data_IF_144226029963
#
_entry.id   IF_144226029963
#
_cell.length_a   1.000
_cell.length_b   1.000
_cell.length_c   1.000
_cell.angle_alpha   90.00
_cell.angle_beta   90.00
_cell.angle_gamma   90.00
#
_symmetry.space_group_name_H-M   'P 1'
#
loop_
_entity.id
_entity.type
_entity.pdbx_description
1 polymer ?
#
# COMPACT_ATOMS: atom_id res chain seq x y z
N UNK A 1 -15.40 11.19 51.44
CA UNK A 1 -15.19 10.05 49.86
C UNK A 1 -15.17 11.15 48.91
N UNK A 2 -16.09 11.68 48.68
CA UNK A 2 -16.25 12.79 47.55
C UNK A 2 -15.06 13.70 47.25
N UNK A 3 -14.52 13.91 48.14
CA UNK A 3 -13.72 15.04 47.68
C UNK A 3 -12.28 14.32 47.52
N UNK A 4 -11.73 13.03 47.98
CA UNK A 4 -10.92 12.05 47.46
C UNK A 4 -11.14 11.54 46.02
N UNK A 5 -12.12 11.28 45.79
CA UNK A 5 -12.54 10.92 44.22
C UNK A 5 -12.53 12.23 43.30
N UNK A 6 -13.20 13.54 43.54
CA UNK A 6 -12.68 14.65 42.81
C UNK A 6 -11.41 14.72 42.85
N UNK A 7 -10.26 14.68 43.73
CA UNK A 7 -8.95 14.71 43.42
C UNK A 7 -8.33 13.68 42.82
N UNK A 8 -9.10 12.51 42.60
CA UNK A 8 -8.13 11.46 41.55
C UNK A 8 -8.49 11.87 40.43
N UNK A 9 -10.30 12.07 39.95
CA UNK A 9 -10.47 12.54 38.59
C UNK A 9 -9.48 13.80 38.26
N UNK A 10 -9.59 14.67 39.05
CA UNK A 10 -8.51 15.98 38.52
C UNK A 10 -6.57 15.56 38.35
N UNK A 11 -6.32 14.78 39.23
CA UNK A 11 -5.15 14.24 38.92
C UNK A 11 -5.30 13.63 37.27
N UNK A 12 -5.63 12.87 37.30
CA UNK A 12 -6.03 12.08 36.17
C UNK A 12 -6.39 12.96 34.79
N UNK A 13 -7.20 13.55 34.81
CA UNK A 13 -7.55 14.91 33.90
C UNK A 13 -6.25 15.98 33.36
N UNK A 14 -5.17 16.29 34.61
CA UNK A 14 -3.92 16.94 34.56
C UNK A 14 -3.05 15.83 33.66
N UNK A 15 -2.90 14.27 34.07
CA UNK A 15 -2.07 13.90 33.55
C UNK A 15 -2.65 13.07 32.41
N UNK A 16 -3.59 13.75 31.50
CA UNK A 16 -4.26 13.38 30.51
C UNK A 16 -3.64 14.22 29.59
N UNK A 17 -4.03 15.88 30.04
CA UNK A 17 -3.42 17.32 29.30
C UNK A 17 -2.21 16.73 29.44
N UNK A 18 -1.00 16.65 30.20
CA UNK A 18 0.17 17.03 30.50
C UNK A 18 1.15 15.85 29.15
N UNK A 19 0.24 14.53 29.57
CA UNK A 19 0.68 13.29 28.52
C UNK A 19 0.52 13.94 27.12
N UNK A 20 -0.23 14.86 26.55
CA UNK A 20 -0.67 15.39 25.31
C UNK A 20 -0.01 16.64 25.03
N UNK A 21 0.68 16.81 26.06
CA UNK A 21 1.90 17.94 25.59
C UNK A 21 3.50 17.34 25.68
N UNK A 22 3.55 16.77 26.00
CA UNK A 22 4.82 15.57 25.77
C UNK A 22 5.00 15.44 24.62
N UNK A 23 6.51 15.97 23.67
CA UNK A 23 6.85 15.45 22.03
C UNK A 23 7.00 14.13 22.28
N UNK A 24 6.07 13.85 20.97
CA UNK A 24 5.69 12.51 20.43
C UNK A 24 6.82 12.40 19.73
N UNK A 25 7.51 11.16 20.30
CA UNK A 25 9.02 10.46 19.54
C UNK A 25 8.60 10.49 18.07
N UNK A 26 9.26 11.67 17.53
CA UNK A 26 9.49 11.24 15.90
C UNK A 26 10.48 9.92 15.29
N UNK A 27 9.61 8.97 15.02
CA UNK A 27 10.30 8.02 14.03
C UNK A 27 11.38 8.64 13.12
N UNK A 28 12.38 7.82 13.41
CA UNK A 28 13.80 8.35 12.38
C UNK A 28 12.66 8.69 11.09
N UNK A 29 13.31 9.97 10.88
CA UNK A 29 13.12 10.46 9.47
C UNK A 29 13.33 9.60 8.37
N UNK A 30 12.83 8.86 7.40
CA UNK A 30 12.83 8.04 6.42
C UNK A 30 13.33 8.94 5.10
N UNK A 31 14.84 8.97 4.85
CA UNK A 31 15.37 9.66 3.95
C UNK A 31 15.11 9.66 2.50
N UNK A 32 13.75 9.85 2.58
CA UNK A 32 12.70 9.78 1.63
C UNK A 32 12.42 11.78 1.15
N UNK A 33 12.97 12.72 1.23
CA UNK A 33 13.34 13.58 1.13
C UNK A 33 14.57 13.93 0.55
N UNK A 34 15.18 12.78 -0.69
CA UNK A 34 16.19 13.06 -1.40
C UNK A 34 15.36 12.08 -2.78
N UNK A 35 14.43 11.56 -2.77
CA UNK A 35 13.92 10.76 -3.72
C UNK A 35 12.39 11.42 -4.58
N UNK A 36 12.65 12.51 -5.47
CA UNK A 36 11.20 13.15 -6.12
C UNK A 36 10.72 11.39 -6.50
N UNK A 37 9.30 11.71 -6.77
CA UNK A 37 9.13 10.74 -7.23
C UNK A 37 8.82 10.46 -8.83
N UNK A 38 8.90 11.86 -9.31
CA UNK A 38 8.95 12.51 -10.15
C UNK A 38 10.40 11.39 -11.85
N UNK A 39 11.47 11.72 -10.74
CA UNK A 39 12.49 11.32 -11.36
C UNK A 39 12.69 9.79 -10.87
N UNK A 40 12.06 8.64 -10.09
CA UNK A 40 12.54 7.65 -9.92
C UNK A 40 11.27 7.18 -11.13
N UNK A 41 10.43 7.22 -11.51
CA UNK A 41 9.48 6.78 -12.44
C UNK A 41 9.36 7.04 -13.52
N UNK A 42 10.58 7.74 -13.92
CA UNK A 42 10.49 8.70 -15.69
C UNK A 42 10.66 7.53 -16.16
N UNK A 43 9.94 7.93 -17.38
CA UNK A 43 9.95 6.86 -18.45
C UNK A 43 11.30 7.08 -19.06
N UNK A 44 11.54 5.44 -19.37
CA UNK A 44 12.49 4.92 -20.13
C UNK A 44 11.80 4.08 -21.01
N UNK A 45 11.38 3.81 -22.44
CA UNK A 45 10.92 2.78 -22.76
C UNK A 45 10.56 3.15 -24.63
N UNK A 46 10.94 2.07 -25.56
CA UNK A 46 10.36 2.44 -26.78
C UNK A 46 9.03 1.98 -26.91
N UNK A 47 8.42 3.17 -27.46
CA UNK A 47 6.57 2.70 -27.47
C UNK A 47 5.60 2.83 -26.71
N UNK A 48 6.45 3.79 -25.50
CA UNK A 48 5.38 3.84 -24.64
C UNK A 48 5.66 5.44 -24.34
N UNK A 49 4.28 6.28 -24.21
CA UNK A 49 4.51 7.82 -23.90
C UNK A 49 4.03 7.93 -22.60
N UNK A 50 4.25 8.84 -21.88
CA UNK A 50 3.28 9.26 -20.36
C UNK A 50 3.23 10.42 -20.39
N UNK A 51 2.68 10.71 -19.69
CA UNK A 51 1.85 11.82 -19.29
C UNK A 51 1.57 12.02 -17.63
N UNK A 52 1.47 13.01 -16.76
CA UNK A 52 1.38 13.26 -15.58
C UNK A 52 -0.15 13.67 -15.89
N UNK A 53 -1.24 13.03 -14.72
CA UNK A 53 -2.65 13.42 -14.84
C UNK A 53 -3.04 14.32 -13.70
N UNK A 54 -3.66 15.31 -13.66
CA UNK A 54 -4.45 16.27 -12.38
C UNK A 54 -4.85 15.13 -11.27
N UNK A 55 -4.84 15.50 -10.11
CA UNK A 55 -5.76 14.32 -9.62
C UNK A 55 -7.15 14.91 -9.06
N UNK A 56 -7.48 15.59 -10.10
CA UNK A 56 -8.97 16.12 -10.35
C UNK A 56 -8.58 17.02 -11.72
N UNK A 57 -10.75 16.51 -11.76
CA UNK A 57 -10.94 17.29 -13.29
C UNK A 57 -10.63 18.89 -13.70
N UNK A 58 -10.86 19.43 -12.35
CA UNK A 58 -10.63 20.94 -12.04
C UNK A 58 -9.61 21.39 -10.98
N UNK A 59 -9.05 22.56 -11.66
CA UNK A 59 -8.17 23.22 -10.25
C UNK A 59 -9.18 23.21 -8.66
N UNK A 60 -10.39 23.16 -8.80
CA UNK A 60 -10.99 23.13 -7.44
C UNK A 60 -10.59 21.70 -7.17
N UNK A 61 -10.93 21.10 -7.51
CA UNK A 61 -11.14 19.55 -7.30
C UNK A 61 -9.86 18.85 -6.93
N UNK A 62 -9.23 19.62 -7.73
CA UNK A 62 -7.41 19.05 -7.24
C UNK A 62 -6.70 20.11 -6.35
N UNK A 63 -7.26 20.93 -5.56
CA UNK A 63 -7.40 21.71 -4.77
C UNK A 63 -7.74 21.04 -3.23
N UNK A 64 -9.00 20.92 -3.50
CA UNK A 64 -9.78 20.11 -2.23
C UNK A 64 -9.18 18.62 -2.30
N UNK A 65 -8.63 17.77 -2.81
CA UNK A 65 -8.12 16.48 -3.05
C UNK A 65 -6.60 16.79 -2.11
N UNK A 66 -5.68 17.94 -2.71
CA UNK A 66 -4.62 18.34 -2.15
C UNK A 66 -4.44 18.90 -0.55
N UNK A 67 -5.80 19.24 -0.15
CA UNK A 67 -6.15 19.87 1.65
C UNK A 67 -6.57 19.15 2.38
N UNK A 68 -7.34 17.80 1.50
CA UNK A 68 -7.94 16.91 2.01
C UNK A 68 -6.51 15.21 2.58
N UNK A 69 -6.28 15.65 1.44
CA UNK A 69 -4.91 14.07 1.36
C UNK A 69 -3.80 14.69 2.14
N UNK A 70 -2.97 16.14 1.87
CA UNK A 70 -1.83 16.80 2.97
C UNK A 70 -0.58 15.79 2.35
N UNK A 71 -0.50 15.49 0.89
CA UNK A 71 0.50 14.61 1.15
C UNK A 71 1.93 15.79 0.89
N UNK A 72 3.19 15.19 0.74
CA UNK A 72 4.35 15.77 0.97
C UNK A 72 4.93 15.38 -0.28
N UNK A 73 4.82 14.53 -1.05
CA UNK A 73 4.92 13.90 -2.73
C UNK A 73 3.65 13.25 -3.25
N UNK A 74 3.52 13.48 -4.70
CA UNK A 74 2.48 12.86 -5.54
C UNK A 74 2.99 12.76 -6.65
N UNK A 75 2.81 11.20 -6.83
CA UNK A 75 2.98 10.93 -8.97
C UNK A 75 2.03 10.44 -9.18
N UNK A 76 0.91 11.04 -10.34
CA UNK A 76 -0.04 10.43 -10.86
C UNK A 76 0.38 10.43 -12.51
N UNK A 77 0.52 9.33 -13.00
CA UNK A 77 1.15 8.90 -14.24
C UNK A 77 0.18 8.15 -14.91
N UNK A 78 -0.30 8.47 -16.30
CA UNK A 78 -0.46 7.46 -17.55
C UNK A 78 0.12 7.10 -18.25
N UNK A 79 0.58 5.94 -18.45
CA UNK A 79 1.36 5.62 -19.46
C UNK A 79 0.68 4.85 -20.38
N UNK A 80 0.80 5.47 -21.92
CA UNK A 80 -0.08 4.62 -22.80
C UNK A 80 0.84 4.28 -24.16
N UNK A 81 0.49 3.35 -24.22
CA UNK A 81 1.51 2.38 -25.76
C UNK A 81 0.60 3.35 -27.05
N UNK A 82 1.19 2.98 -28.51
CA UNK A 82 0.95 3.52 -29.93
C UNK A 82 -0.42 2.77 -29.97
N UNK A 83 -0.54 1.75 -29.63
CA UNK A 83 -1.47 1.06 -29.75
C UNK A 83 -2.93 1.50 -29.41
N UNK A 84 -2.90 2.21 -28.17
CA UNK A 84 -3.85 2.90 -27.02
C UNK A 84 -3.98 2.46 -25.79
N UNK A 85 -3.25 1.16 -25.54
CA UNK A 85 -3.41 0.50 -24.77
C UNK A 85 -2.78 1.56 -23.41
N UNK A 86 -3.26 1.27 -22.30
CA UNK A 86 -3.12 2.07 -21.09
C UNK A 86 -3.09 1.64 -19.58
N UNK A 87 -2.34 2.10 -18.81
CA UNK A 87 -2.44 1.44 -17.22
C UNK A 87 -2.14 2.82 -16.80
N UNK A 88 -2.31 3.19 -15.39
CA UNK A 88 -1.58 4.33 -14.11
C UNK A 88 -1.17 4.14 -13.32
N UNK A 89 -0.53 4.79 -12.94
CA UNK A 89 0.62 4.78 -11.81
C UNK A 89 0.29 5.47 -10.51
N UNK A 90 -0.65 5.61 -9.53
CA UNK A 90 -0.47 6.62 -8.93
C UNK A 90 0.16 5.86 -7.26
N UNK A 91 0.88 7.15 -6.82
CA UNK A 91 2.30 6.87 -5.44
C UNK A 91 1.59 8.35 -4.95
N UNK A 92 0.79 8.33 -3.48
CA UNK A 92 1.22 9.08 -3.23
C UNK A 92 1.69 9.07 -1.21
N UNK A 93 2.81 9.90 -1.05
CA UNK A 93 3.59 10.23 0.11
C UNK A 93 3.43 11.02 1.03
N UNK A 94 4.18 10.71 2.44
CA UNK A 94 3.37 11.11 3.63
C UNK A 94 4.96 11.25 4.25
N UNK A 95 5.37 12.27 4.93
CA UNK A 95 6.60 11.42 5.98
C UNK A 95 5.79 11.85 7.54
N UNK A 96 6.95 11.36 8.16
CA UNK A 96 6.45 10.90 9.71
C UNK A 96 5.56 11.46 10.32
N UNK A 97 4.82 10.88 10.57
CA UNK A 97 4.04 12.21 11.73
C UNK A 97 2.88 12.63 10.54
N UNK A 98 2.61 13.34 9.44
CA UNK A 98 2.03 14.11 8.74
C UNK A 98 0.77 13.49 8.36
N UNK A 99 0.27 12.18 8.75
CA UNK A 99 -0.94 11.86 8.70
C UNK A 99 -1.33 10.18 9.38
N UNK A 100 -2.68 10.18 9.63
CA UNK A 100 -2.34 9.50 10.60
C UNK A 100 -3.00 8.09 9.66
N UNK A 101 -2.18 6.54 9.73
CA UNK A 101 -2.05 5.64 9.14
C UNK A 101 -3.86 5.44 8.95
N UNK A 102 -4.53 4.89 9.40
CA UNK A 102 -5.97 5.01 9.55
C UNK A 102 -6.94 5.45 8.31
N UNK A 103 -6.52 6.92 8.37
CA UNK A 103 -6.91 8.21 7.60
C UNK A 103 -6.37 8.03 6.34
N UNK A 104 -5.21 7.49 5.86
CA UNK A 104 -4.89 7.31 4.70
C UNK A 104 -5.07 5.92 3.72
N UNK A 105 -5.64 4.66 5.11
CA UNK A 105 -6.54 3.47 4.76
C UNK A 105 -7.52 3.69 4.58
N UNK A 106 -7.91 4.75 4.75
CA UNK A 106 -9.68 4.91 4.04
C UNK A 106 -9.93 5.63 3.13
N UNK A 107 -8.33 5.97 2.24
CA UNK A 107 -8.48 6.35 0.88
C UNK A 107 -8.64 5.32 0.09
N UNK A 108 -8.64 3.95 -0.45
CA UNK A 108 -8.60 2.51 -0.55
C UNK A 108 -9.66 3.24 -2.10
N UNK A 109 -9.39 2.03 -3.04
CA UNK A 109 -10.12 2.44 -4.27
C UNK A 109 -11.86 1.85 -4.28
N UNK A 110 -11.52 0.60 -3.29
CA UNK A 110 -13.32 0.50 -2.49
C UNK A 110 -13.79 1.29 -1.86
N UNK A 111 -13.66 2.81 -1.70
CA UNK A 111 -14.44 3.41 -1.45
C UNK A 111 -14.50 4.70 -2.60
N UNK A 112 -13.41 5.43 -3.34
CA UNK A 112 -12.98 6.26 -3.98
C UNK A 112 -13.82 5.89 -4.94
N UNK A 113 -13.98 4.75 -6.23
CA UNK A 113 -14.28 4.02 -6.82
C UNK A 113 -15.52 3.54 -7.08
N UNK A 114 -16.36 3.13 -5.97
CA UNK A 114 -17.64 2.97 -5.83
C UNK A 114 -18.19 4.26 -5.27
N UNK A 115 -17.32 5.16 -4.66
CA UNK A 115 -18.50 6.58 -4.47
C UNK A 115 -18.67 7.16 -5.91
N UNK A 116 -17.53 6.81 -6.64
CA UNK A 116 -17.68 7.36 -7.93
C UNK A 116 -18.51 6.35 -9.31
N UNK A 117 -19.00 5.81 -8.57
CA UNK A 117 -20.00 4.92 -9.31
C UNK A 117 -19.69 4.03 -9.74
N UNK A 118 -18.53 3.01 -10.14
CA UNK A 118 -17.90 2.02 -9.93
C UNK A 118 -18.52 1.27 -9.42
N UNK A 119 -18.37 -0.11 -9.83
CA UNK A 119 -18.68 -1.61 -9.67
C UNK A 119 -17.50 -2.33 -9.47
N UNK A 120 -17.77 -2.90 -8.22
CA UNK A 120 -16.12 -3.85 -8.07
C UNK A 120 -16.77 -5.34 -7.70
N UNK A 121 -16.56 -5.98 -8.99
CA UNK A 121 -16.77 -7.03 -9.60
C UNK A 121 -15.66 -8.31 -8.76
N UNK A 122 -14.88 -8.06 -8.97
CA UNK A 122 -13.70 -8.76 -8.39
C UNK A 122 -12.56 -8.11 -7.39
N UNK A 123 -12.55 -9.19 -5.86
CA UNK A 123 -11.69 -8.92 -5.00
C UNK A 123 -10.54 -10.58 -4.84
N UNK A 124 -9.33 -10.22 -4.77
CA UNK A 124 -8.44 -10.85 -4.65
C UNK A 124 -7.17 -10.40 -3.40
N UNK A 125 -6.86 -11.00 -2.57
CA UNK A 125 -5.57 -10.50 -1.28
C UNK A 125 -4.13 -10.89 -1.52
N UNK A 126 -3.42 -10.71 -1.16
CA UNK A 126 -2.12 -11.00 -1.51
C UNK A 126 -1.86 -11.41 -2.75
N UNK A 127 -2.74 -10.35 -3.84
CA UNK A 127 -1.72 -10.57 -5.32
C UNK A 127 -0.69 -9.95 -5.51
N UNK A 128 0.65 -10.63 -5.93
CA UNK A 128 1.74 -10.00 -6.32
C UNK A 128 1.95 -10.19 -7.44
N UNK A 129 2.74 -8.76 -8.10
CA UNK A 129 2.90 -8.61 -9.58
C UNK A 129 4.46 -8.68 -9.75
N UNK A 130 4.94 -9.56 -11.07
CA UNK A 130 5.84 -9.87 -11.32
C UNK A 130 6.31 -9.14 -12.44
N UNK A 131 7.72 -9.46 -12.47
CA UNK A 131 7.92 -8.80 -13.98
C UNK A 131 9.28 -9.57 -14.32
N UNK A 132 10.09 -9.45 -15.29
CA UNK A 132 11.21 -9.85 -15.54
C UNK A 132 12.80 -10.24 -14.71
N UNK A 133 12.53 -9.04 -13.93
CA UNK A 133 13.65 -8.49 -12.51
C UNK A 133 13.28 -9.25 -11.35
N UNK A 134 12.22 -9.39 -10.57
CA UNK A 134 11.56 -9.77 -9.67
C UNK A 134 9.95 -9.51 -9.42
N UNK A 135 9.49 -9.56 -8.38
CA UNK A 135 8.01 -9.23 -7.65
C UNK A 135 7.52 -8.78 -6.72
N UNK A 136 6.99 -7.86 -6.94
CA UNK A 136 6.09 -7.00 -5.65
C UNK A 136 5.97 -8.01 -4.19
N UNK A 137 5.86 -7.72 -3.37
CA UNK A 137 5.26 -7.52 -2.32
C UNK A 137 3.68 -8.24 -2.71
N UNK A 138 3.22 -9.07 -1.74
CA UNK A 138 1.49 -8.94 -1.79
C UNK A 138 0.88 -8.00 -1.76
N UNK A 139 0.17 -7.72 -2.84
CA UNK A 139 -0.91 -6.40 -3.17
C UNK A 139 -3.01 -7.02 -3.12
N UNK A 140 -3.43 -5.38 -2.58
CA UNK A 140 -4.60 -5.62 -2.77
C UNK A 140 -5.01 -5.67 -4.34
N UNK A 141 -5.59 -7.08 -4.85
CA UNK A 141 -6.18 -6.43 -5.90
C UNK A 141 -7.89 -6.95 -6.37
N UNK A 142 -8.28 -5.56 -7.31
CA UNK A 142 -9.77 -5.11 -7.98
C UNK A 142 -10.02 -5.14 -8.95
N UNK A 143 -10.97 -5.82 -9.81
CA UNK A 143 -11.38 -5.21 -10.72
C UNK A 143 -12.80 -4.62 -10.71
N UNK A 144 -12.51 -3.33 -11.50
CA UNK A 144 -13.73 -2.42 -11.18
C UNK A 144 -14.31 -2.66 -12.48
N UNK A 145 -16.06 -2.08 -12.61
CA UNK A 145 -16.54 -2.08 -13.79
C UNK A 145 -17.53 -0.66 -13.37
N UNK A 146 -17.60 0.47 -15.03
CA UNK A 146 -18.12 1.75 -14.64
C UNK A 146 -19.51 1.21 -15.29
N UNK A 147 -20.48 2.07 -15.12
CA UNK A 147 -21.57 2.36 -16.00
C UNK A 147 -21.66 1.67 -17.27
N UNK A 148 -20.71 2.52 -17.90
CA UNK A 148 -20.76 2.39 -19.55
C UNK A 148 -19.80 0.94 -19.85
N UNK A 149 -19.64 0.09 -19.19
CA UNK A 149 -19.22 -1.15 -19.46
C UNK A 149 -17.36 -0.90 -19.31
N UNK A 150 -16.61 -0.22 -18.88
CA UNK A 150 -15.11 0.31 -19.25
C UNK A 150 -14.81 -0.72 -17.74
N UNK A 151 -14.02 -1.69 -17.83
CA UNK A 151 -13.22 -2.47 -17.05
C UNK A 151 -12.10 -1.58 -16.66
N UNK A 152 -11.76 -1.97 -15.73
CA UNK A 152 -9.96 -1.50 -14.39
C UNK A 152 -10.02 -2.74 -13.85
N UNK A 153 -8.54 -2.83 -13.86
CA UNK A 153 -7.55 -3.79 -13.74
C UNK A 153 -6.83 -3.08 -12.48
N UNK A 154 -7.11 -3.17 -10.81
CA UNK A 154 -6.54 -2.36 -9.93
C UNK A 154 -5.99 -3.29 -8.76
N UNK A 155 -4.74 -3.27 -8.81
CA UNK A 155 -3.90 -3.85 -7.54
C UNK A 155 -3.05 -1.88 -6.80
N UNK A 156 -3.17 -2.11 -5.75
CA UNK A 156 -2.73 -1.24 -4.62
C UNK A 156 -2.28 -1.83 -3.28
N UNK A 157 -1.26 -0.88 -2.73
CA UNK A 157 -0.45 -1.18 -1.77
C UNK A 157 -0.53 -0.25 -0.35
N UNK A 158 -0.25 -0.55 0.84
CA UNK A 158 -0.20 1.14 1.73
C UNK A 158 1.56 0.34 2.33
N UNK A 159 2.02 1.50 2.25
CA UNK A 159 3.78 0.97 3.12
C UNK A 159 3.86 1.72 4.38
N UNK A 160 3.69 1.45 5.11
CA UNK A 160 3.98 1.84 6.66
C UNK A 160 5.45 1.83 7.27
N UNK A 161 6.11 2.64 6.63
CA UNK A 161 7.67 2.70 7.41
C UNK A 161 8.27 1.51 6.22
N UNK A 162 8.90 0.59 6.67
CA UNK A 162 9.16 -0.94 5.60
C UNK A 162 8.07 -1.94 5.52
N UNK A 163 6.79 -1.64 6.74
CA UNK A 163 6.19 -2.63 6.64
C UNK A 163 4.58 -2.18 5.92
N UNK A 164 4.47 -3.02 5.03
CA UNK A 164 2.90 -3.50 4.10
C UNK A 164 2.04 -3.71 5.52
N UNK A 165 1.14 -2.39 4.72
CA UNK A 165 -0.09 -2.58 5.73
C UNK A 165 -1.19 -3.37 5.39
N UNK A 166 -1.48 -4.12 6.40
CA UNK A 166 -2.19 -4.79 6.35
C UNK A 166 -3.54 -4.35 6.78
N UNK A 167 -4.34 -4.42 5.46
CA UNK A 167 -6.04 -4.35 5.26
C UNK A 167 -6.57 -4.95 5.97
N UNK A 168 -6.50 -6.33 6.45
CA UNK A 168 -7.42 -7.15 7.36
C UNK A 168 -8.09 -8.07 6.14
N UNK A 169 -8.60 -9.03 6.67
CA UNK A 169 -9.94 -9.70 5.95
C UNK A 169 -11.26 -9.12 5.74
N UNK A 170 -11.34 -7.47 6.08
CA UNK A 170 -12.15 -7.06 7.26
C UNK A 170 -12.98 -5.69 6.24
N UNK A 171 -13.26 -6.16 5.61
CA UNK A 171 -15.53 -5.84 5.51
C UNK A 171 -15.83 -6.07 7.14
N UNK A 172 -15.88 -5.28 7.81
CA UNK A 172 -16.83 -5.55 9.09
C UNK A 172 -16.10 -6.10 10.31
N UNK A 173 -14.71 -6.27 10.38
CA UNK A 173 -14.69 -6.99 11.86
C UNK A 173 -13.61 -5.82 12.54
N UNK A 174 -14.32 -5.69 13.57
CA UNK A 174 -13.89 -4.85 14.79
C UNK A 174 -12.22 -5.50 15.13
N UNK A 175 -11.30 -4.69 15.67
CA UNK A 175 -9.60 -5.18 16.04
C UNK A 175 -10.09 -5.94 17.19
N UNK A 176 -9.38 -6.55 17.81
CA UNK A 176 -9.31 -6.84 19.45
C UNK A 176 -9.10 -6.25 20.13
N UNK A 177 -10.27 -5.58 21.27
CA UNK A 177 -9.64 -4.77 21.99
C UNK A 177 -8.28 -4.40 22.78
N UNK A 178 -7.79 -5.53 22.83
CA UNK A 178 -5.99 -5.67 23.48
C UNK A 178 -5.45 -4.74 22.00
N UNK A 179 -5.24 -5.11 21.20
CA UNK A 179 -4.25 -4.36 20.22
C UNK A 179 -4.80 -3.30 19.91
N UNK A 180 -6.02 -3.31 19.64
CA UNK A 180 -6.52 -1.45 19.63
C UNK A 180 -6.08 -1.13 20.82
N UNK A 181 -6.14 -1.28 21.89
CA UNK A 181 -5.14 -0.39 23.10
C UNK A 181 -4.03 -0.35 22.90
N UNK A 182 -3.48 -1.52 22.97
CA UNK A 182 -1.70 -1.63 22.20
C UNK A 182 -1.80 -0.55 21.48
N UNK A 183 -2.44 -0.39 20.41
CA UNK A 183 -1.50 0.51 19.10
C UNK A 183 -2.05 1.57 19.40
N UNK A 184 -3.63 2.25 20.09
CA UNK A 184 -3.88 3.34 20.87
C UNK A 184 -2.31 3.93 22.04
N UNK A 185 -1.83 3.34 22.58
CA UNK A 185 -1.10 3.39 23.18
C UNK A 185 0.16 3.73 22.99
N UNK A 186 0.59 2.68 21.84
CA UNK A 186 1.86 2.80 20.87
C UNK A 186 1.54 4.85 20.33
N UNK A 187 0.66 4.65 19.82
CA UNK A 187 0.33 5.98 18.99
C UNK A 187 0.31 7.24 19.69
N UNK A 188 0.16 7.06 20.98
CA UNK A 188 0.44 8.47 22.21
C UNK A 188 1.50 8.64 21.99
N UNK A 189 2.68 7.98 22.35
CA UNK A 189 3.98 7.98 22.00
C UNK A 189 5.06 8.65 20.95
N UNK A 190 4.71 8.02 19.95
CA UNK A 190 4.96 7.30 18.81
C UNK A 190 3.73 8.33 17.33
N UNK A 191 4.79 9.15 16.72
CA UNK A 191 4.19 9.80 15.77
C UNK A 191 4.05 8.41 14.45
N UNK A 192 3.26 8.27 13.66
CA UNK A 192 2.91 7.80 12.84
C UNK A 192 4.21 7.68 12.19
N UNK A 193 4.88 6.35 11.20
CA UNK A 193 5.85 6.17 10.19
C UNK A 193 5.46 7.05 9.02
N UNK A 194 6.69 7.13 8.09
CA UNK A 194 6.53 7.52 6.81
C UNK A 194 5.37 6.66 5.97
N UNK A 195 4.71 7.40 5.05
CA UNK A 195 3.93 6.25 4.24
C UNK A 195 3.90 6.80 2.91
N UNK A 196 3.97 4.93 2.18
CA UNK A 196 3.40 5.37 0.77
C UNK A 196 1.88 4.71 0.37
N UNK A 197 0.96 5.25 -0.50
CA UNK A 197 0.20 4.84 -1.03
C UNK A 197 0.10 4.52 -2.43
N UNK A 198 0.39 2.93 -2.64
CA UNK A 198 0.82 2.84 -4.11
C UNK A 198 -0.67 2.14 -4.95
N UNK A 199 -0.99 2.57 -6.25
CA UNK A 199 -1.82 2.19 -6.94
C UNK A 199 -1.32 2.06 -8.72
N UNK A 200 -1.71 0.94 -9.08
CA UNK A 200 -1.52 0.33 -10.25
C UNK A 200 -3.27 0.12 -10.85
N UNK A 201 -3.39 0.97 -11.87
CA UNK A 201 -4.03 0.40 -12.36
C UNK A 201 -4.13 0.49 -14.03
N UNK A 202 -4.91 -0.74 -14.50
CA UNK A 202 -4.98 -1.30 -16.24
C UNK A 202 -5.92 -1.11 -16.92
N UNK A 203 -6.47 -1.37 -18.04
CA UNK A 203 -7.42 -1.03 -18.77
C UNK A 203 -7.68 -2.70 -19.08
N UNK A 204 -6.50 -2.93 -19.10
CA UNK A 204 -6.38 -4.51 -19.98
C UNK A 204 -6.25 -5.63 -18.39
N UNK A 205 -6.02 -7.25 -18.21
CA UNK A 205 -5.64 -7.46 -17.58
C UNK A 205 -3.88 -7.34 -17.55
N UNK A 206 -3.33 -7.09 -16.16
CA UNK A 206 -1.92 -6.89 -15.62
C UNK A 206 -1.24 -8.37 -16.50
N UNK A 207 -1.34 -9.25 -16.58
CA UNK A 207 -1.60 -10.48 -17.19
C UNK A 207 -1.08 -9.92 -18.80
N UNK A 208 -1.35 -8.99 -19.47
CA UNK A 208 -1.00 -8.81 -20.63
C UNK A 208 -0.10 -7.75 -21.02
N UNK A 209 0.20 -7.07 -19.71
CA UNK A 209 1.26 -5.68 -20.60
C UNK A 209 2.17 -6.59 -19.38
N UNK A 210 2.35 -7.50 -18.78
CA UNK A 210 3.69 -7.81 -18.04
C UNK A 210 4.74 -8.16 -19.11
N UNK A 211 5.77 -8.26 -18.96
CA UNK A 211 6.94 -8.09 -19.91
C UNK A 211 7.27 -6.75 -20.78
N UNK A 212 6.72 -6.11 -20.62
CA UNK A 212 6.57 -4.53 -21.51
C UNK A 212 7.46 -4.18 -20.28
N UNK A 213 8.66 -2.97 -21.30
CA UNK A 213 9.61 -2.37 -20.74
C UNK A 213 9.00 -1.53 -19.96
N UNK A 214 8.40 -0.50 -20.23
CA UNK A 214 7.54 0.38 -19.24
C UNK A 214 7.03 -0.20 -18.31
N UNK A 215 6.33 -0.99 -18.07
CA UNK A 215 5.48 -1.81 -17.39
C UNK A 215 6.48 -1.97 -16.46
N UNK A 216 8.28 -3.11 -16.37
CA UNK A 216 8.91 -3.56 -16.15
C UNK A 216 9.58 -2.72 -14.86
N UNK A 217 9.94 -1.37 -16.37
CA UNK A 217 10.68 -0.03 -15.41
C UNK A 217 9.61 0.14 -13.94
N UNK A 218 8.49 0.57 -14.14
CA UNK A 218 7.57 0.51 -13.38
C UNK A 218 7.38 0.01 -12.06
N UNK A 219 7.30 -0.88 -12.25
CA UNK A 219 7.61 -2.28 -11.31
C UNK A 219 8.85 -2.35 -10.21
N UNK A 220 10.27 -2.45 -11.01
CA UNK A 220 11.38 -1.78 -10.71
C UNK A 220 11.36 -0.83 -9.62
N UNK A 221 11.11 0.61 -10.22
CA UNK A 221 10.41 1.19 -9.32
C UNK A 221 9.93 1.43 -8.32
N UNK A 222 8.92 0.70 -8.15
CA UNK A 222 8.07 0.29 -7.40
C UNK A 222 8.98 -0.78 -6.23
N UNK A 223 9.92 -1.34 -6.59
CA UNK A 223 10.72 -2.61 -5.82
C UNK A 223 12.00 -1.77 -5.04
N UNK A 224 12.18 -0.22 -5.29
CA UNK A 224 13.35 0.45 -4.88
C UNK A 224 13.16 0.97 -4.00
N UNK A 225 11.41 1.36 -3.66
CA UNK A 225 10.74 2.37 -2.84
C UNK A 225 10.19 1.35 -1.58
N UNK A 226 10.28 0.24 -1.54
CA UNK A 226 10.37 -1.22 -0.38
C UNK A 226 8.68 -1.94 -1.00
N UNK A 227 8.72 -2.32 -1.80
CA UNK A 227 7.34 -2.97 -2.41
C UNK A 227 8.27 -4.29 -3.53
N UNK A 228 9.89 -4.23 -2.84
CA UNK A 228 10.36 -5.82 -3.30
C UNK A 228 10.25 -6.98 -2.42
N UNK A 229 9.94 -7.84 -3.31
CA UNK A 229 9.28 -9.37 -2.52
C UNK A 229 11.27 -9.62 -1.44
N UNK A 230 11.67 -9.24 -0.45
CA UNK A 230 13.03 -9.56 0.02
C UNK A 230 12.61 -11.24 -0.04
N UNK A 231 13.88 -12.29 -0.32
CA UNK A 231 13.87 -13.12 -0.03
C UNK A 231 12.88 -13.68 1.00
N UNK A 232 12.14 -14.75 0.18
CA UNK A 232 10.87 -15.21 0.95
C UNK A 232 11.16 -15.77 2.35
N UNK A 233 10.77 -15.40 3.56
CA UNK A 233 11.19 -16.65 4.61
C UNK A 233 11.15 -17.78 4.49
N UNK A 234 12.17 -18.43 4.40
CA UNK A 234 12.02 -20.25 4.09
C UNK A 234 11.34 -20.89 5.25
N UNK A 235 10.11 -20.66 5.09
CA UNK A 235 8.86 -21.54 5.35
C UNK A 235 9.02 -23.20 5.07
N UNK A 236 9.73 -23.34 5.92
CA UNK A 236 10.05 -25.00 6.23
C UNK A 236 10.03 -26.28 5.21
N UNK A 237 11.02 -25.97 4.30
CA UNK A 237 11.58 -27.42 4.04
C UNK A 237 11.17 -28.75 4.70
N UNK A 238 9.86 -29.06 4.98
CA UNK A 238 9.16 -30.20 5.86
C UNK A 238 10.21 -31.23 5.09
N UNK A 239 11.29 -31.69 6.02
CA UNK A 239 11.67 -33.05 5.70
C UNK A 239 11.10 -33.94 6.12
N UNK A 240 9.72 -34.88 5.07
CA UNK A 240 9.84 -35.88 4.80
C UNK A 240 10.91 -36.64 4.96
N UNK A 241 11.62 -37.31 5.90
CA UNK A 241 12.35 -38.16 5.89
C UNK A 241 11.66 -39.74 6.90
N UNK A 242 10.88 -40.10 6.40
CA UNK A 242 10.27 -41.32 6.40
C UNK A 242 10.31 -42.43 5.78
N UNK A 243 11.37 -43.38 5.41
CA UNK A 243 10.91 -44.92 6.28
C UNK A 243 10.69 -45.60 5.05
N UNK A 244 11.72 -45.69 4.07
CA UNK A 244 11.23 -46.66 2.80
C UNK A 244 11.96 -47.65 2.43
N UNK A 245 12.20 -48.77 2.91
CA UNK A 245 13.78 -50.09 3.32
C UNK A 245 12.79 -50.62 2.10
N UNK A 246 13.63 -50.57 0.55
CA UNK A 246 13.39 -51.35 -0.82
C UNK A 246 14.27 -51.96 -0.74
N UNK A 247 14.92 -53.56 -0.25
CA UNK A 247 16.05 -54.25 -1.05
C UNK A 247 15.05 -55.25 -2.00
N UNK A 248 15.16 -54.45 -3.41
CA UNK A 248 15.28 -55.54 -3.76
C UNK A 248 17.07 -56.05 -4.88
N UNK A 249 16.90 -57.63 -4.61
CA UNK A 249 18.01 -58.35 -4.83
C UNK A 249 17.90 -58.88 -6.55
N UNK A 250 18.67 -58.04 -7.41
CA UNK A 250 18.93 -58.71 -8.83
C UNK A 250 19.91 -59.93 -8.81
N UNK A 251 19.25 -60.74 -9.60
CA UNK A 251 19.15 -61.83 -9.64
C UNK A 251 20.32 -61.46 -11.40
N UNK A 252 20.84 -62.49 -11.75
CA UNK A 252 21.85 -63.13 -13.12
C UNK A 252 22.48 -61.65 -13.73
N UNK A 253 23.93 -62.05 -14.17
CA UNK A 253 24.22 -63.04 -14.42
C UNK A 253 26.24 -62.80 -14.62
#
# INVERSE_FOLDING_TARGET
MKKLLLLFTALGLIAAVVVQCLPKQSPATSDSKTRRLDEMFATRGDGWTSVEVPLGQTEAVQGAVEKTLRYDDVLFRQYTTTTGDHFTLYIAYWDAGKMPTQLVASHTPDRCWTSAGWQCDEIQHGVAVADREGVTRPGEFRRFTAAGGTVQYVVYWQLVGNDLYDFGDRFNQVPSAWRWLRDAFKQMFVAPPAQYFVRLASDQPLEKIKGDPAFDSVLSGLRAIGLGAGSAPDVGRQTTDDGGRRTERATRR
#
